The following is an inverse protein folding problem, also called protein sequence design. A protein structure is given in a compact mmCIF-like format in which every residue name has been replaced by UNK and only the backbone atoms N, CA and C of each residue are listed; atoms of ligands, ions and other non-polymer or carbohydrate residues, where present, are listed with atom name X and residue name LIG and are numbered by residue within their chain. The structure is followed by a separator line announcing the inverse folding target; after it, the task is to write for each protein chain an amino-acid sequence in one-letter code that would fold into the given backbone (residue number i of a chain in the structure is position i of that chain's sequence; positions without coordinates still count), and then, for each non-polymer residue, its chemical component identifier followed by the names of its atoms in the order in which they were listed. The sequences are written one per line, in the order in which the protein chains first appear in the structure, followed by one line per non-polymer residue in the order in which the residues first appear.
data_IF_317450828840
#
_entry.id   IF_317450828840
#
_cell.length_a   1.000
_cell.length_b   1.000
_cell.length_c   1.000
_cell.angle_alpha   90.00
_cell.angle_beta   90.00
_cell.angle_gamma   90.00
#
_symmetry.space_group_name_H-M   'P 1'
#
loop_
_entity.id
_entity.type
_entity.pdbx_description
1 polymer ?
#
# COMPACT_ATOMS: atom_id res chain seq x y z
N UNK A 1 -31.66 17.05 -22.32
CA UNK A 1 -30.75 16.79 -20.62
C UNK A 1 -29.56 16.01 -21.22
N UNK A 2 -28.62 16.79 -21.83
CA UNK A 2 -27.57 16.10 -22.46
C UNK A 2 -26.40 15.77 -21.57
N UNK A 3 -25.73 13.83 -21.67
CA UNK A 3 -24.67 13.77 -20.78
C UNK A 3 -23.92 14.25 -21.50
N UNK A 4 -23.57 15.39 -20.23
CA UNK A 4 -21.70 16.11 -20.51
C UNK A 4 -20.55 15.38 -21.24
N UNK A 5 -20.10 15.99 -22.16
CA UNK A 5 -19.05 15.47 -22.78
C UNK A 5 -17.67 14.62 -21.91
N UNK A 6 -17.71 15.09 -20.87
CA UNK A 6 -17.28 14.70 -19.89
C UNK A 6 -17.33 13.41 -19.11
N UNK A 7 -18.48 13.17 -18.76
CA UNK A 7 -19.08 11.81 -18.49
C UNK A 7 -19.10 10.77 -19.55
N UNK A 8 -19.29 11.01 -20.74
CA UNK A 8 -18.93 10.08 -21.96
C UNK A 8 -17.18 9.75 -21.53
N UNK A 9 -16.28 10.55 -21.86
CA UNK A 9 -15.16 10.22 -21.91
C UNK A 9 -14.79 9.70 -20.45
N UNK A 10 -14.94 9.89 -19.16
CA UNK A 10 -15.18 9.00 -18.19
C UNK A 10 -15.21 7.69 -17.94
N UNK A 11 -16.56 7.69 -18.77
CA UNK A 11 -17.11 6.17 -18.58
C UNK A 11 -16.77 5.11 -19.89
N UNK A 12 -15.99 5.91 -20.91
CA UNK A 12 -15.05 4.88 -21.88
C UNK A 12 -13.78 4.83 -21.50
N UNK A 13 -13.58 5.71 -20.07
CA UNK A 13 -11.63 5.30 -19.83
C UNK A 13 -12.24 3.93 -18.88
N UNK A 14 -13.15 4.11 -18.03
CA UNK A 14 -13.89 3.04 -16.96
C UNK A 14 -13.45 2.27 -17.41
N UNK A 15 -14.27 2.26 -19.06
CA UNK A 15 -14.73 0.59 -19.93
C UNK A 15 -13.45 0.00 -20.06
N UNK A 16 -12.62 1.20 -20.81
CA UNK A 16 -11.17 0.53 -21.41
C UNK A 16 -10.66 -0.18 -20.14
N UNK A 17 -10.58 0.31 -18.59
CA UNK A 17 -9.72 -0.50 -17.83
C UNK A 17 -10.67 -1.17 -17.43
N UNK A 18 -11.74 -0.99 -17.17
CA UNK A 18 -12.09 -2.73 -17.08
C UNK A 18 -12.00 -4.09 -18.22
N UNK A 19 -11.98 -3.74 -19.61
CA UNK A 19 -11.10 -4.67 -20.58
C UNK A 19 -10.08 -5.20 -20.16
N UNK A 20 -9.16 -3.96 -20.00
CA UNK A 20 -7.80 -4.53 -19.83
C UNK A 20 -7.41 -4.94 -18.48
N UNK A 21 -8.20 -4.90 -17.13
CA UNK A 21 -8.22 -5.57 -16.33
C UNK A 21 -8.47 -7.64 -16.24
N UNK A 22 -10.17 -7.59 -16.96
CA UNK A 22 -10.43 -9.00 -17.79
C UNK A 22 -9.02 -9.48 -18.63
N UNK A 23 -8.54 -8.84 -19.33
CA UNK A 23 -7.31 -9.43 -20.49
C UNK A 23 -6.08 -9.78 -18.82
N UNK A 24 -5.70 -9.10 -18.14
CA UNK A 24 -4.88 -9.81 -16.81
C UNK A 24 -5.23 -10.37 -16.54
N UNK A 25 -6.04 -10.86 -15.92
CA UNK A 25 -6.80 -11.81 -14.65
C UNK A 25 -6.76 -13.25 -16.05
N UNK A 26 -7.34 -12.87 -17.27
CA UNK A 26 -7.03 -13.95 -18.33
C UNK A 26 -5.83 -14.65 -18.38
N UNK A 27 -4.40 -14.27 -18.34
CA UNK A 27 -2.94 -13.98 -18.77
C UNK A 27 -2.73 -14.37 -17.36
N UNK A 28 -3.39 -14.24 -16.24
CA UNK A 28 -3.20 -14.61 -14.58
C UNK A 28 -3.39 -16.31 -14.85
N UNK A 29 -4.61 -16.33 -15.13
CA UNK A 29 -5.06 -17.82 -15.01
C UNK A 29 -4.29 -18.77 -16.29
N UNK A 30 -4.13 -18.53 -16.68
CA UNK A 30 -3.17 -19.07 -18.17
C UNK A 30 -1.67 -19.19 -17.19
N UNK A 31 -1.16 -18.05 -16.59
CA UNK A 31 0.20 -18.36 -15.92
C UNK A 31 0.21 -19.33 -14.92
N UNK A 32 -0.77 -19.20 -14.20
CA UNK A 32 -1.08 -20.65 -13.11
C UNK A 32 -2.07 -21.70 -13.12
N UNK A 33 -2.49 -21.70 -14.38
CA UNK A 33 -3.28 -23.28 -15.03
C UNK A 33 -4.28 -23.58 -14.99
N UNK A 34 -4.82 -22.28 -14.09
CA UNK A 34 -6.72 -22.00 -14.13
C UNK A 34 -7.37 -22.61 -15.68
N UNK A 35 -8.62 -23.01 -14.89
CA UNK A 35 -9.92 -23.05 -15.98
C UNK A 35 -10.66 -21.68 -15.87
N UNK A 36 -11.43 -21.68 -17.32
CA UNK A 36 -12.42 -20.82 -17.48
C UNK A 36 -13.39 -20.39 -16.29
N UNK A 37 -13.40 -21.57 -15.73
CA UNK A 37 -14.45 -21.34 -14.36
C UNK A 37 -13.81 -20.77 -13.47
N UNK A 38 -12.68 -21.19 -13.15
CA UNK A 38 -12.03 -20.79 -11.95
C UNK A 38 -11.98 -18.79 -12.21
N UNK A 39 -11.33 -18.47 -13.41
CA UNK A 39 -11.17 -17.39 -13.74
C UNK A 39 -12.34 -16.36 -13.46
N UNK A 40 -13.45 -17.25 -14.12
CA UNK A 40 -14.64 -16.17 -13.80
C UNK A 40 -15.11 -16.16 -12.03
N UNK A 41 -15.14 -17.28 -11.22
CA UNK A 41 -14.91 -17.65 -9.87
C UNK A 41 -14.58 -16.32 -9.45
N UNK A 42 -13.00 -16.41 -9.70
CA UNK A 42 -12.26 -14.80 -9.01
C UNK A 42 -12.52 -13.69 -9.41
N UNK A 43 -12.66 -13.81 -10.58
CA UNK A 43 -13.43 -12.48 -11.37
C UNK A 43 -14.54 -12.10 -10.56
N UNK A 44 -15.48 -12.60 -9.75
CA UNK A 44 -16.74 -12.72 -9.02
C UNK A 44 -16.00 -11.95 -7.84
N UNK A 45 -15.30 -12.90 -7.08
CA UNK A 45 -15.20 -12.42 -5.82
C UNK A 45 -14.01 -11.11 -6.19
N UNK A 46 -13.44 -10.83 -6.95
CA UNK A 46 -12.94 -9.65 -7.10
C UNK A 46 -13.51 -8.59 -7.03
N UNK A 47 -15.08 -8.47 -7.90
CA UNK A 47 -15.66 -7.58 -8.47
C UNK A 47 -16.17 -7.18 -7.13
N UNK A 48 -17.08 -8.26 -6.02
CA UNK A 48 -17.77 -8.24 -5.02
C UNK A 48 -16.95 -7.31 -4.21
N UNK A 49 -15.56 -7.68 -3.89
CA UNK A 49 -14.62 -6.96 -2.59
C UNK A 49 -13.79 -5.61 -3.15
N UNK A 50 -14.16 -5.56 -4.36
CA UNK A 50 -13.01 -3.91 -4.80
C UNK A 50 -14.29 -3.03 -5.54
N UNK A 51 -15.56 -3.69 -6.42
CA UNK A 51 -16.24 -3.33 -7.27
C UNK A 51 -16.45 -3.04 -8.61
N UNK A 52 -14.58 -3.15 -9.08
CA UNK A 52 -14.22 -3.44 -10.32
C UNK A 52 -12.56 -4.39 -10.53
N UNK A 53 -12.87 -4.83 -11.84
CA UNK A 53 -11.21 -6.09 -11.96
C UNK A 53 -10.47 -4.67 -11.33
N UNK A 54 -10.40 -3.77 -12.69
CA UNK A 54 -9.33 -2.90 -12.63
C UNK A 54 -9.23 -2.25 -11.51
N UNK A 55 -9.97 -2.04 -10.47
CA UNK A 55 -9.74 -1.26 -8.62
C UNK A 55 -8.88 -2.53 -7.89
N UNK A 56 -9.68 -3.72 -7.96
CA UNK A 56 -8.59 -4.67 -7.81
C UNK A 56 -7.60 -4.77 -8.01
N UNK A 57 -6.55 -4.61 -9.02
CA UNK A 57 -5.41 -4.87 -9.75
C UNK A 57 -4.78 -3.11 -9.29
N UNK A 58 -5.39 -1.95 -9.12
CA UNK A 58 -5.16 -1.01 -8.99
C UNK A 58 -4.64 -0.93 -7.21
N UNK A 59 -5.20 -1.24 -6.66
CA UNK A 59 -5.16 -1.78 -4.89
C UNK A 59 -3.79 -2.67 -5.09
N UNK A 60 -3.98 -3.53 -5.77
CA UNK A 60 -2.77 -4.62 -5.70
C UNK A 60 -1.38 -3.96 -6.23
N UNK A 61 -1.51 -2.66 -7.03
CA UNK A 61 -0.19 -2.42 -7.48
C UNK A 61 0.13 -0.73 -6.56
N UNK A 62 -0.78 -0.26 -5.81
CA UNK A 62 -0.97 0.17 -4.92
C UNK A 62 0.17 0.38 -3.84
N UNK A 63 -0.81 -1.16 -2.79
CA UNK A 63 -0.56 -1.44 -1.97
C UNK A 63 -0.20 -3.19 -1.30
N UNK A 64 0.93 -3.06 -0.57
CA UNK A 64 1.07 -4.48 -0.61
C UNK A 64 0.19 -4.91 0.71
N UNK A 65 -0.30 -6.51 0.46
CA UNK A 65 -1.01 -6.80 1.11
C UNK A 65 -2.06 -6.30 1.04
N UNK A 66 -2.79 -5.66 0.17
CA UNK A 66 -4.12 -5.42 -0.34
C UNK A 66 -5.22 -6.34 -0.37
N UNK A 67 -4.71 -7.94 -1.16
CA UNK A 67 -5.68 -8.59 -1.38
C UNK A 67 -5.67 -9.45 -0.02
N UNK A 68 -4.81 -9.96 0.52
CA UNK A 68 -4.46 -10.80 1.93
C UNK A 68 -5.65 -10.16 2.71
N UNK A 69 -5.65 -8.20 2.88
CA UNK A 69 -6.45 -7.51 4.15
C UNK A 69 -7.89 -7.77 3.48
N UNK A 70 -8.07 -8.42 1.99
CA UNK A 70 -9.33 -8.06 1.61
C UNK A 70 -9.82 -9.27 1.81
N UNK A 71 -9.09 -10.71 2.29
CA UNK A 71 -9.26 -12.03 3.07
C UNK A 71 -8.92 -12.85 2.02
N UNK A 72 -8.19 -12.60 0.64
CA UNK A 72 -8.13 -13.45 -0.34
C UNK A 72 -6.39 -14.22 0.01
N UNK A 73 -6.46 -15.45 -0.25
CA UNK A 73 -5.54 -16.49 -0.41
C UNK A 73 -5.03 -17.29 -0.98
N UNK A 74 -3.75 -17.42 -1.10
CA UNK A 74 -3.29 -18.50 -2.07
C UNK A 74 -2.01 -18.05 -3.24
N UNK A 75 -1.49 -19.03 -3.60
CA UNK A 75 -0.37 -19.30 -4.31
C UNK A 75 -0.28 -18.09 -5.71
N UNK A 76 -1.54 -17.53 -5.99
CA UNK A 76 -1.86 -16.84 -7.27
C UNK A 76 -1.53 -15.56 -7.01
N UNK A 77 -1.75 -15.20 -5.11
CA UNK A 77 -1.76 -13.32 -5.29
C UNK A 77 -0.25 -13.16 -5.44
N UNK A 78 0.98 -13.39 -5.28
CA UNK A 78 1.92 -13.23 -5.91
C UNK A 78 2.21 -12.47 -7.65
N UNK A 79 1.47 -13.90 -8.05
CA UNK A 79 1.72 -13.29 -9.93
C UNK A 79 0.86 -12.42 -9.95
N UNK A 80 -0.57 -12.46 -9.30
CA UNK A 80 -1.29 -11.09 -9.35
C UNK A 80 -0.85 -10.03 -8.98
N UNK A 81 -0.50 -9.51 -8.16
CA UNK A 81 0.60 -8.48 -7.34
C UNK A 81 1.84 -8.10 -8.51
N UNK A 82 2.67 -9.21 -9.00
CA UNK A 82 3.78 -8.87 -10.26
C UNK A 82 2.83 -8.16 -11.38
N UNK A 83 1.77 -9.22 -11.68
CA UNK A 83 1.28 -8.49 -12.88
C UNK A 83 0.41 -7.16 -12.77
N UNK A 84 -0.14 -7.07 -11.75
CA UNK A 84 -0.64 -5.38 -11.34
C UNK A 84 0.40 -4.43 -11.46
N UNK A 85 1.41 -4.32 -10.98
CA UNK A 85 2.69 -3.41 -10.33
C UNK A 85 3.14 -3.22 -12.01
N UNK A 86 3.54 -4.50 -12.84
CA UNK A 86 4.06 -3.98 -14.11
C UNK A 86 2.65 -3.62 -15.20
N UNK A 87 1.53 -3.83 -15.10
CA UNK A 87 0.53 -2.79 -16.07
C UNK A 87 -0.13 -1.97 -15.72
N UNK A 88 -0.40 -1.59 -14.16
CA UNK A 88 -1.29 -0.15 -13.52
C UNK A 88 -0.40 0.55 -12.67
N UNK A 89 -0.27 1.86 -13.41
CA UNK A 89 0.40 2.77 -13.12
C UNK A 89 -0.57 3.97 -12.11
N UNK A 90 -0.50 3.27 -10.72
CA UNK A 90 -1.26 4.40 -9.20
C UNK A 90 -0.74 5.46 -9.57
N UNK A 91 -1.55 6.16 -8.44
CA UNK A 91 -1.14 7.73 -8.70
C UNK A 91 0.18 8.38 -7.61
N UNK A 92 0.04 7.09 -6.27
CA UNK A 92 1.29 6.64 -5.62
C UNK A 92 0.85 5.42 -5.39
N UNK A 93 2.25 4.50 -4.13
CA UNK A 93 2.34 3.64 -3.80
C UNK A 93 2.14 3.61 -2.15
N UNK A 94 2.24 2.39 -1.27
CA UNK A 94 1.60 3.08 0.25
C UNK A 94 2.70 1.81 0.45
N UNK A 95 3.04 1.86 1.72
CA UNK A 95 4.06 1.21 2.52
C UNK A 95 3.52 1.29 4.03
N UNK A 96 2.64 0.37 4.63
CA UNK A 96 2.81 0.35 5.80
C UNK A 96 3.31 -0.32 7.31
N UNK A 97 3.54 -0.16 8.31
CA UNK A 97 3.76 -1.02 9.21
C UNK A 97 3.96 -0.74 10.55
N UNK A 98 3.88 -1.32 11.67
CA UNK A 98 4.00 -0.87 12.92
C UNK A 98 5.69 -0.72 13.67
N UNK A 99 5.46 -0.04 14.70
CA UNK A 99 6.83 0.93 15.76
C UNK A 99 6.54 0.45 16.72
N UNK A 100 7.26 -0.33 17.31
CA UNK A 100 7.35 -0.67 19.04
C UNK A 100 8.23 -0.23 20.07
N UNK A 101 8.05 1.18 20.37
CA UNK A 101 8.35 2.01 21.29
C UNK A 101 8.27 2.16 22.62
N UNK A 102 9.56 1.77 23.53
CA UNK A 102 9.66 1.63 25.11
C UNK A 102 10.34 2.42 25.48
N UNK A 103 10.54 3.43 26.26
CA UNK A 103 11.58 4.03 26.87
C UNK A 103 11.12 4.31 28.55
N UNK A 104 12.27 4.83 29.60
CA UNK A 104 11.94 4.54 30.77
C UNK A 104 12.62 5.59 31.34
N UNK A 105 11.94 7.23 31.38
CA UNK A 105 12.78 8.09 31.28
C UNK A 105 11.68 9.03 31.82
N UNK A 106 11.57 10.03 32.52
CA UNK A 106 10.56 11.06 33.42
C UNK A 106 10.07 11.71 32.07
N UNK A 107 10.66 12.26 30.92
CA UNK A 107 9.69 12.86 29.69
C UNK A 107 9.58 11.95 28.28
N UNK A 108 9.76 10.56 28.62
CA UNK A 108 9.18 9.46 27.82
C UNK A 108 8.99 9.48 26.69
N UNK A 109 7.12 10.38 27.05
CA UNK A 109 6.65 10.68 26.01
C UNK A 109 6.78 11.98 24.85
N UNK A 110 7.81 12.79 25.31
CA UNK A 110 8.17 13.83 24.44
C UNK A 110 9.57 13.34 23.63
N UNK A 111 10.34 12.23 24.44
CA UNK A 111 11.13 11.41 23.29
C UNK A 111 10.41 10.69 22.12
N UNK A 112 9.48 9.99 22.72
CA UNK A 112 9.01 9.41 21.54
C UNK A 112 7.98 9.92 20.41
N UNK A 113 7.17 11.17 21.03
CA UNK A 113 7.49 12.44 20.02
C UNK A 113 8.59 12.90 19.41
N UNK A 114 9.53 12.99 19.19
CA UNK A 114 10.45 13.76 18.65
C UNK A 114 11.37 13.07 17.86
N UNK A 115 11.55 11.27 18.05
CA UNK A 115 11.09 10.17 17.54
C UNK A 115 10.25 9.86 15.95
N UNK A 116 8.90 10.13 16.35
CA UNK A 116 8.09 10.20 15.43
C UNK A 116 8.26 11.65 14.56
N UNK A 117 8.07 12.16 15.00
CA UNK A 117 8.24 13.68 14.38
C UNK A 117 9.71 13.46 13.89
N UNK A 118 10.65 12.93 13.84
CA UNK A 118 11.81 12.28 12.67
C UNK A 118 11.67 11.81 12.07
N UNK A 119 10.62 10.60 11.93
CA UNK A 119 10.08 9.73 10.68
C UNK A 119 9.40 10.81 9.73
N UNK A 120 8.43 11.51 10.34
CA UNK A 120 7.49 12.70 9.83
C UNK A 120 8.05 14.12 8.80
N UNK A 121 9.77 13.87 9.34
CA UNK A 121 10.53 14.70 8.59
C UNK A 121 10.99 14.39 7.09
N UNK A 122 10.79 13.09 7.14
CA UNK A 122 11.13 12.82 5.17
C UNK A 122 9.89 13.19 4.69
N UNK A 123 8.53 13.75 5.27
CA UNK A 123 7.99 14.07 3.77
C UNK A 123 8.09 15.07 2.93
N UNK A 124 7.97 14.80 1.49
CA UNK A 124 8.52 15.98 0.86
C UNK A 124 6.99 16.22 -0.44
N UNK A 125 6.39 17.24 -0.20
CA UNK A 125 5.50 16.93 -1.34
C UNK A 125 6.20 17.60 -2.49
N UNK A 126 7.24 18.03 -2.85
CA UNK A 126 8.15 17.95 -4.15
C UNK A 126 8.10 16.76 -4.76
N UNK A 127 8.17 15.88 -4.05
CA UNK A 127 9.04 14.73 -4.46
C UNK A 127 8.01 13.64 -4.06
N UNK A 128 6.11 14.11 -3.58
CA UNK A 128 5.14 13.71 -3.68
C UNK A 128 5.39 12.15 -2.53
N UNK A 129 6.10 12.72 -1.51
CA UNK A 129 6.41 11.85 -0.24
C UNK A 129 5.99 12.25 0.80
N UNK A 130 4.60 11.20 1.32
CA UNK A 130 4.29 11.40 2.48
C UNK A 130 4.52 10.46 3.60
N UNK A 131 4.99 10.78 4.66
CA UNK A 131 5.59 10.07 5.74
C UNK A 131 4.64 10.24 6.94
N UNK A 132 3.96 9.81 7.92
CA UNK A 132 2.64 9.74 8.58
C UNK A 132 3.12 8.67 9.92
N UNK A 133 2.94 9.37 11.34
CA UNK A 133 3.11 8.43 12.77
C UNK A 133 1.59 8.57 12.97
N UNK A 134 0.88 7.31 13.68
CA UNK A 134 -0.24 7.22 14.37
C UNK A 134 0.02 6.51 15.70
N UNK A 135 -0.54 6.79 16.53
CA UNK A 135 -0.77 6.07 17.92
C UNK A 135 -1.43 5.09 18.20
N UNK A 136 -1.63 3.91 18.12
CA UNK A 136 -2.41 2.87 18.00
C UNK A 136 -2.28 2.52 19.61
N UNK A 137 -1.47 3.00 20.31
CA UNK A 137 -1.62 2.39 21.90
C UNK A 137 -0.10 1.99 22.46
N UNK A 138 -0.29 2.06 23.40
CA UNK A 138 0.97 2.61 23.80
C UNK A 138 1.50 0.44 24.61
N UNK A 139 2.98 0.06 23.58
CA UNK A 139 3.92 0.67 22.87
C UNK A 139 3.93 0.86 21.35
N UNK A 140 2.72 -0.01 20.64
CA UNK A 140 2.49 0.19 19.90
C UNK A 140 2.11 1.85 18.99
N UNK A 141 2.71 1.58 18.05
CA UNK A 141 2.75 3.50 16.34
C UNK A 141 2.37 2.73 15.77
N UNK A 142 1.90 3.75 14.77
CA UNK A 142 2.35 3.07 13.14
C UNK A 142 2.76 3.72 12.23
N UNK A 143 3.66 3.82 10.70
CA UNK A 143 3.82 4.15 10.28
C UNK A 143 3.27 4.18 8.63
N UNK A 144 2.48 4.68 8.34
CA UNK A 144 2.23 5.07 6.77
C UNK A 144 2.93 5.90 6.10
N UNK A 145 3.74 5.45 4.94
CA UNK A 145 4.67 6.25 4.00
C UNK A 145 3.79 6.01 2.39
N UNK A 146 3.53 7.21 1.74
CA UNK A 146 3.49 7.30 0.34
C UNK A 146 4.20 8.03 -0.46
N UNK A 147 4.64 7.05 -1.97
CA UNK A 147 5.47 7.78 -2.27
C UNK A 147 4.73 7.54 -4.11
N UNK A 148 5.83 8.02 -4.89
CA UNK A 148 5.34 7.44 -6.54
C UNK A 148 5.52 6.49 -6.98
N UNK A 149 6.60 5.75 -6.34
CA UNK A 149 6.76 4.25 -6.61
C UNK A 149 7.46 3.41 -5.57
N UNK A 150 7.29 1.98 -5.27
CA UNK A 150 8.08 1.16 -4.54
C UNK A 150 9.68 1.43 -4.14
N UNK A 151 9.93 1.66 -5.37
CA UNK A 151 11.73 1.95 -4.94
C UNK A 151 11.83 3.02 -4.44
N UNK A 152 11.31 4.18 -4.33
CA UNK A 152 11.41 5.17 -3.31
C UNK A 152 10.98 5.02 -1.95
N UNK A 153 9.61 4.52 -1.96
CA UNK A 153 8.63 3.79 -0.80
C UNK A 153 10.06 2.84 -0.34
N UNK A 154 10.88 2.53 -0.61
CA UNK A 154 11.44 1.07 -0.07
C UNK A 154 12.47 2.27 0.84
N UNK A 155 13.40 3.41 -0.23
CA UNK A 155 14.43 3.52 -0.01
C UNK A 155 13.88 4.62 1.81
N UNK A 156 12.89 5.15 1.08
CA UNK A 156 11.83 5.88 2.67
C UNK A 156 11.84 5.42 3.67
N UNK A 157 11.76 4.01 3.69
CA UNK A 157 10.99 3.08 4.51
C UNK A 157 12.04 3.06 5.77
N UNK A 158 13.13 3.08 4.63
CA UNK A 158 14.41 2.22 5.89
C UNK A 158 14.65 3.90 6.45
N UNK A 159 15.01 4.51 5.48
CA UNK A 159 15.61 6.01 6.17
C UNK A 159 14.48 6.91 7.43
N UNK A 160 13.74 6.08 7.27
CA UNK A 160 12.43 7.00 8.19
C UNK A 160 12.52 5.91 9.86
N UNK A 161 12.33 4.54 9.35
CA UNK A 161 12.85 3.88 10.60
C UNK A 161 13.71 3.81 11.08
N UNK A 162 14.50 4.06 10.65
CA UNK A 162 16.62 4.42 11.07
C UNK A 162 16.18 5.72 11.53
N UNK A 163 15.71 6.56 11.35
CA UNK A 163 15.66 8.10 12.12
C UNK A 163 14.80 7.33 13.74
N UNK A 164 13.29 6.98 13.30
CA UNK A 164 12.94 6.17 14.60
C UNK A 164 13.99 5.88 15.40
N UNK A 165 14.57 4.68 15.12
CA UNK A 165 15.54 3.74 15.82
C UNK A 165 16.73 4.49 16.58
N UNK A 166 17.42 5.49 15.68
CA UNK A 166 18.19 6.22 16.27
C UNK A 166 17.88 7.25 17.36
N UNK A 167 16.51 7.67 17.05
CA UNK A 167 16.40 8.81 17.79
C UNK A 167 16.12 8.02 19.55
N UNK A 168 15.74 7.19 19.57
CA UNK A 168 15.43 6.28 20.53
C UNK A 168 16.34 5.86 21.47
N UNK A 169 17.48 5.39 20.92
CA UNK A 169 18.29 4.75 21.13
C UNK A 169 19.13 5.93 21.83
N UNK A 170 19.55 6.76 20.90
CA UNK A 170 19.99 7.79 21.73
C UNK A 170 19.67 8.46 23.33
N UNK A 171 18.12 8.59 23.31
CA UNK A 171 17.72 8.74 23.94
C UNK A 171 17.73 7.62 25.67
N UNK A 172 18.34 6.29 25.49
CA UNK A 172 18.14 5.58 25.90
C UNK A 172 17.38 4.50 26.18
N UNK A 173 16.22 4.28 25.57
CA UNK A 173 14.85 3.57 24.53
C UNK A 173 15.60 2.27 23.98
N UNK A 174 14.07 1.67 23.66
CA UNK A 174 14.30 0.44 22.25
C UNK A 174 13.02 0.71 21.40
N UNK A 175 13.49 0.42 20.32
CA UNK A 175 12.82 0.66 19.24
C UNK A 175 12.97 -0.67 18.39
N UNK A 176 11.78 -1.24 17.82
CA UNK A 176 11.37 -1.90 16.28
C UNK A 176 10.74 -1.52 15.85
N UNK A 177 10.82 -2.00 14.29
CA UNK A 177 10.04 -1.46 12.64
C UNK A 177 9.49 -2.48 12.42
N UNK A 178 8.33 -3.27 12.48
CA UNK A 178 7.84 -4.25 11.51
C UNK A 178 7.08 -3.77 10.40
N UNK A 179 7.28 -4.61 8.86
CA UNK A 179 6.32 -4.03 7.72
C UNK A 179 5.28 -4.97 7.75
N UNK A 180 4.25 -4.45 7.60
CA UNK A 180 2.93 -5.30 7.28
C UNK A 180 3.06 -6.27 5.81
#
# INVERSE_FOLDING_TARGET
KSVSEERRRDRLQEWKNEQRANQLLKVLGEKVGWSEDRVTELSSELLDAFGSLYTAFEDAAMQEGSLENAGFEGDWLAPFVEIAVENIIPPFVEVRGSLTLSINVTDGVSVIRNALEAAEAFSNEAEEIDVKCFYDGAPSYRIELKAPDFKIAESMWEQATQAVVDCMVAAGGEATAERE
#
